data_IF_733915220085
#
_entry.id   IF_733915220085
#
_cell.length_a   1.000
_cell.length_b   1.000
_cell.length_c   1.000
_cell.angle_alpha   90.00
_cell.angle_beta   90.00
_cell.angle_gamma   90.00
#
_symmetry.space_group_name_H-M   'P 1'
#
loop_
_entity.id
_entity.type
_entity.pdbx_description
1 polymer ?
#
# COMPACT_ATOMS: atom_id res chain seq x y z
N UNK A 1 7.28 -25.82 -8.00
CA UNK A 1 6.39 -24.45 -7.93
C UNK A 1 6.00 -23.04 -7.95
N UNK A 2 6.17 -22.07 -8.52
CA UNK A 2 5.95 -21.15 -8.30
C UNK A 2 5.01 -20.40 -7.18
N UNK A 3 5.68 -19.52 -6.25
CA UNK A 3 4.70 -19.23 -5.13
C UNK A 3 3.58 -18.22 -5.88
N UNK A 4 2.30 -17.76 -5.79
CA UNK A 4 1.90 -16.92 -6.06
C UNK A 4 1.76 -15.60 -5.80
N UNK A 5 2.19 -14.53 -6.59
CA UNK A 5 2.59 -13.16 -6.48
C UNK A 5 0.94 -12.15 -6.52
N UNK A 6 1.25 -12.12 -5.24
CA UNK A 6 -0.34 -10.72 -5.35
C UNK A 6 0.44 -9.67 -5.08
N UNK A 7 0.01 -8.84 -6.01
CA UNK A 7 0.47 -6.93 -6.07
C UNK A 7 -0.72 -6.39 -5.50
N UNK A 8 -0.44 -5.31 -4.58
CA UNK A 8 -1.25 -4.40 -4.35
C UNK A 8 -1.24 -3.22 -4.61
N UNK A 9 -1.87 -2.38 -5.85
CA UNK A 9 -1.63 -0.57 -6.59
C UNK A 9 -2.28 0.06 -5.79
N UNK A 10 -1.46 1.31 -4.99
CA UNK A 10 -2.37 2.00 -3.99
C UNK A 10 -2.31 1.60 -2.37
N UNK A 11 -1.77 2.64 -1.52
CA UNK A 11 -1.98 2.50 -0.53
C UNK A 11 -2.73 3.27 0.52
N UNK A 12 -4.30 3.14 -0.32
CA UNK A 12 -5.32 4.16 -0.13
C UNK A 12 -5.92 2.94 1.40
N UNK A 13 -7.27 3.70 2.05
CA UNK A 13 -7.83 2.40 2.81
C UNK A 13 -8.49 1.30 2.40
N UNK A 14 -8.55 0.85 1.07
CA UNK A 14 -8.82 -0.41 0.57
C UNK A 14 -7.54 -0.92 0.00
N UNK A 15 -6.70 -0.54 -0.24
CA UNK A 15 -5.15 -1.26 -0.33
C UNK A 15 -4.85 -1.78 0.97
N UNK A 16 -4.53 -0.59 1.78
CA UNK A 16 -4.01 -0.96 3.06
C UNK A 16 -5.17 -2.18 4.44
N UNK A 17 -5.85 -1.92 3.69
CA UNK A 17 -7.02 -3.01 4.59
C UNK A 17 -6.72 -4.53 4.33
N UNK A 18 -6.58 -4.20 2.43
CA UNK A 18 -6.25 -5.97 2.07
C UNK A 18 -5.49 -6.60 2.38
N UNK A 19 -4.04 -5.55 2.50
CA UNK A 19 -3.12 -6.02 3.16
C UNK A 19 -2.85 -5.99 4.36
N UNK A 20 -3.51 -5.30 5.22
CA UNK A 20 -3.62 -5.88 6.72
C UNK A 20 -4.12 -7.56 6.71
N UNK A 21 -5.03 -7.47 5.56
CA UNK A 21 -6.04 -8.93 5.64
C UNK A 21 -4.92 -10.14 5.45
N UNK A 22 -4.87 -9.69 4.14
CA UNK A 22 -3.32 -10.78 3.42
C UNK A 22 -2.36 -11.20 4.62
N UNK A 23 -1.47 -10.41 5.37
CA UNK A 23 -0.98 -10.72 5.99
C UNK A 23 -1.24 -11.50 7.42
N UNK A 24 -2.27 -11.02 7.65
CA UNK A 24 -2.85 -11.99 9.11
C UNK A 24 -3.46 -13.26 8.80
N UNK A 25 -3.72 -14.06 6.97
CA UNK A 25 -3.98 -14.78 6.30
C UNK A 25 -3.04 -16.06 6.38
N UNK A 26 -1.93 -15.86 6.21
CA UNK A 26 -0.76 -16.36 6.26
C UNK A 26 -0.54 -17.55 5.32
N UNK A 27 -0.95 -16.64 4.34
CA UNK A 27 -1.18 -17.61 2.86
C UNK A 27 0.54 -18.21 2.22
N UNK A 28 0.21 -18.85 1.47
CA UNK A 28 1.48 -19.10 0.45
C UNK A 28 1.62 -18.42 -0.27
N UNK A 29 1.56 -17.00 -0.51
CA UNK A 29 1.88 -16.22 -1.43
C UNK A 29 2.95 -15.34 -1.09
N UNK A 30 3.59 -14.40 -2.34
CA UNK A 30 4.25 -13.30 -2.35
C UNK A 30 3.56 -11.95 -2.57
N UNK A 31 3.24 -11.14 -1.19
CA UNK A 31 2.56 -9.65 -1.56
C UNK A 31 3.75 -8.71 -1.51
N UNK A 32 3.33 -7.59 -3.01
CA UNK A 32 3.73 -6.62 -3.14
C UNK A 32 3.22 -5.17 -3.11
N UNK A 33 3.46 -4.79 -2.35
CA UNK A 33 2.83 -3.37 -1.80
C UNK A 33 3.53 -2.35 -3.08
N UNK A 34 2.61 -1.62 -4.12
CA UNK A 34 3.54 -0.55 -4.86
C UNK A 34 1.97 0.86 -4.22
N UNK A 35 2.92 2.26 -4.00
CA UNK A 35 2.01 3.11 -3.54
C UNK A 35 3.31 4.50 -3.85
N UNK A 36 2.73 5.43 -4.88
CA UNK A 36 3.22 6.74 -5.02
C UNK A 36 4.33 7.38 -3.72
N UNK A 37 3.65 7.22 -2.24
CA UNK A 37 4.28 7.88 -1.73
C UNK A 37 4.65 6.71 -0.49
N UNK A 38 5.71 6.67 0.13
CA UNK A 38 5.99 6.15 1.54
C UNK A 38 5.01 6.35 2.36
N UNK A 39 4.10 6.73 2.65
CA UNK A 39 3.21 7.20 3.60
C UNK A 39 1.67 7.02 3.10
N UNK A 40 0.51 7.12 3.78
CA UNK A 40 -0.70 7.19 3.75
C UNK A 40 -1.08 8.37 4.47
N UNK A 41 -2.09 8.97 3.61
CA UNK A 41 -2.96 10.24 4.60
C UNK A 41 -4.14 9.84 4.49
N UNK A 42 -4.99 10.66 5.61
CA UNK A 42 -5.98 10.62 6.32
C UNK A 42 -7.24 11.13 5.28
N UNK A 43 -7.19 10.47 4.14
CA UNK A 43 -7.97 11.93 3.03
C UNK A 43 -9.01 12.73 3.78
N UNK A 44 -9.76 12.06 4.58
CA UNK A 44 -11.13 12.69 5.66
C UNK A 44 -10.87 13.65 6.23
N UNK A 45 -9.72 13.52 7.03
CA UNK A 45 -9.12 15.06 7.43
C UNK A 45 -8.51 16.08 6.68
N UNK A 46 -8.16 16.30 5.19
CA UNK A 46 -7.56 17.30 4.52
C UNK A 46 -7.57 18.53 4.35
N UNK A 47 -9.22 18.93 4.55
CA UNK A 47 -9.94 20.06 4.97
C UNK A 47 -9.40 20.53 6.00
N UNK A 48 -9.48 20.05 7.55
CA UNK A 48 -8.75 20.47 8.22
C UNK A 48 -7.33 21.39 7.97
N UNK A 49 -6.77 20.07 7.53
CA UNK A 49 -5.56 20.73 7.52
C UNK A 49 -4.88 21.81 6.18
N UNK A 50 -5.81 22.01 5.16
CA UNK A 50 -6.00 22.95 4.29
C UNK A 50 -6.60 24.55 4.95
N UNK A 51 -7.31 24.02 6.08
CA UNK A 51 -8.08 24.93 6.83
C UNK A 51 -7.09 25.77 7.78
N UNK A 52 -5.61 25.08 8.01
CA UNK A 52 -4.72 25.80 9.06
C UNK A 52 -5.13 25.18 10.42
N UNK A 53 -6.02 24.02 10.50
CA UNK A 53 -6.75 23.89 12.07
C UNK A 53 -5.80 22.40 12.74
N UNK A 54 -5.23 21.68 11.42
CA UNK A 54 -3.98 20.79 12.03
C UNK A 54 -3.09 20.77 11.11
N UNK A 55 -2.12 20.27 11.60
CA UNK A 55 -0.77 20.01 10.83
C UNK A 55 -0.73 18.86 10.26
N UNK A 56 -0.18 18.97 8.53
CA UNK A 56 -0.21 17.78 7.83
C UNK A 56 0.31 16.52 8.29
N UNK A 57 1.37 16.61 9.46
CA UNK A 57 2.21 15.36 9.76
C UNK A 57 1.35 14.98 10.34
N UNK A 58 0.08 15.23 10.87
CA UNK A 58 -0.61 14.38 11.88
C UNK A 58 -1.59 13.57 11.82
N UNK A 59 -2.30 13.35 10.09
CA UNK A 59 -2.93 12.62 9.30
C UNK A 59 -2.39 11.75 8.43
N UNK A 60 -0.89 11.80 8.44
CA UNK A 60 0.01 10.99 7.90
C UNK A 60 0.98 10.29 8.59
N UNK A 61 0.75 8.75 7.74
CA UNK A 61 1.70 7.58 8.80
C UNK A 61 2.17 7.14 7.90
N UNK A 62 3.51 6.74 8.13
CA UNK A 62 4.40 6.09 7.60
C UNK A 62 4.10 4.47 6.81
N UNK A 63 3.80 4.26 5.66
CA UNK A 63 3.63 2.87 5.45
C UNK A 63 4.31 1.81 5.77
N UNK A 64 5.46 2.56 6.12
CA UNK A 64 6.59 1.38 6.83
C UNK A 64 5.41 0.33 8.29
N UNK A 65 4.99 1.98 9.01
CA UNK A 65 4.62 1.21 10.48
C UNK A 65 3.33 0.33 9.61
N UNK A 66 2.55 -0.26 8.71
CA UNK A 66 1.63 -1.19 8.36
C UNK A 66 1.80 -2.65 7.69
N UNK A 67 3.26 -2.50 7.05
CA UNK A 67 3.91 -3.04 6.28
C UNK A 67 4.60 -3.99 7.39
N UNK A 68 4.53 -5.66 6.90
CA UNK A 68 5.43 -6.80 7.92
C UNK A 68 6.57 -7.00 6.51
N UNK A 69 7.67 -6.80 6.96
CA UNK A 69 8.93 -6.38 6.09
C UNK A 69 9.12 -8.26 5.84
N UNK A 70 8.75 -9.21 6.49
CA UNK A 70 9.12 -10.59 6.17
C UNK A 70 7.90 -11.34 5.19
N UNK A 71 6.80 -10.27 5.49
CA UNK A 71 5.91 -10.68 4.53
C UNK A 71 5.46 -10.16 3.53
N UNK A 72 6.02 -9.16 2.92
CA UNK A 72 5.23 -7.76 2.07
C UNK A 72 6.55 -7.32 1.85
N UNK A 73 6.48 -7.19 0.48
CA UNK A 73 7.53 -6.32 0.01
C UNK A 73 7.02 -4.77 -0.75
N UNK A 74 7.64 -3.95 -0.16
CA UNK A 74 7.33 -2.58 -0.22
C UNK A 74 7.84 -1.82 -1.50
N UNK A 75 7.38 -0.99 -2.54
CA UNK A 75 7.92 -0.34 -3.62
C UNK A 75 7.17 0.86 -3.48
N UNK A 76 8.35 2.14 -3.70
CA UNK A 76 7.57 3.47 -3.77
C UNK A 76 7.83 3.53 -5.71
N UNK A 77 6.53 3.46 -5.83
CA UNK A 77 6.30 3.69 -7.46
C UNK A 77 5.32 3.88 -7.78
N UNK A 78 5.09 4.88 -8.96
CA UNK A 78 3.61 5.41 -9.78
C UNK A 78 3.17 4.51 -10.75
N UNK A 79 2.27 3.87 -10.67
CA UNK A 79 1.41 3.33 -11.70
C UNK A 79 1.13 3.79 -12.60
N UNK A 80 1.71 3.34 -13.96
CA UNK A 80 1.42 4.60 -15.24
C UNK A 80 0.34 3.62 -16.27
N UNK A 81 0.47 2.31 -16.15
CA UNK A 81 -0.34 1.57 -16.87
C UNK A 81 -0.08 -0.36 -16.59
N UNK A 82 -1.30 -0.20 -16.37
CA UNK A 82 -1.86 -1.99 -16.35
C UNK A 82 -2.38 -2.62 -17.22
N UNK A 83 -1.51 -3.70 -18.24
CA UNK A 83 -1.71 -4.55 -19.32
C UNK A 83 -2.33 -5.68 -18.34
N UNK A 84 -3.13 -6.18 -18.80
CA UNK A 84 -3.97 -7.38 -18.85
C UNK A 84 -3.01 -8.68 -20.09
N UNK A 85 -1.95 -8.75 -19.75
CA UNK A 85 -0.87 -9.88 -20.33
C UNK A 85 -0.31 -10.62 -19.84
N UNK A 86 -0.57 -11.67 -19.90
CA UNK A 86 0.26 -13.06 -18.83
C UNK A 86 1.04 -12.87 -18.18
N UNK A 87 1.29 -13.20 -16.84
CA UNK A 87 1.89 -12.82 -15.63
C UNK A 87 3.20 -12.99 -16.37
N UNK A 88 3.95 -11.43 -16.27
CA UNK A 88 5.14 -11.47 -15.54
C UNK A 88 5.74 -10.06 -14.78
N UNK A 89 5.63 -10.39 -14.31
CA UNK A 89 5.79 -8.68 -12.75
C UNK A 89 7.47 -9.71 -12.52
N UNK A 90 8.59 -9.03 -12.64
CA UNK A 90 10.30 -9.31 -12.28
C UNK A 90 10.10 -10.49 -11.05
#
# INVERSE_FOLDING_TARGET
MSKSKIVILGAGYGGLRTLRKLQQSNIDAEIVLVNKNDYHHETTWLHEAAAGTIEPEKLMYSIDKVVNKSKTTFIQDTVEKSTKTKKQLP
#
